data_IF_554608724344
#
_entry.id   IF_554608724344
#
_cell.length_a   1.000
_cell.length_b   1.000
_cell.length_c   1.000
_cell.angle_alpha   90.00
_cell.angle_beta   90.00
_cell.angle_gamma   90.00
#
_symmetry.space_group_name_H-M   'P 1'
#
loop_
_entity.id
_entity.type
_entity.pdbx_description
1 polymer ?
#
# COMPACT_ATOMS: atom_id res chain seq x y z
N UNK A 1 19.42 -42.44 -59.72
CA UNK A 1 18.39 -43.11 -59.01
C UNK A 1 19.07 -42.55 -57.86
N UNK A 2 17.51 -41.30 -57.08
CA UNK A 2 17.71 -40.45 -56.31
C UNK A 2 18.92 -39.54 -56.15
N UNK A 3 18.28 -38.10 -55.17
CA UNK A 3 17.12 -37.56 -54.44
C UNK A 3 16.99 -36.34 -54.48
N UNK A 4 16.28 -35.39 -55.11
CA UNK A 4 15.74 -34.31 -54.86
C UNK A 4 15.21 -33.95 -54.01
N UNK A 5 15.44 -33.37 -52.84
CA UNK A 5 15.43 -33.29 -50.90
C UNK A 5 13.80 -31.68 -51.33
N UNK A 6 13.03 -31.99 -51.22
CA UNK A 6 11.87 -31.11 -51.30
C UNK A 6 11.90 -30.53 -49.72
N UNK A 7 12.56 -29.52 -49.88
CA UNK A 7 12.33 -28.82 -48.66
C UNK A 7 10.85 -28.41 -48.91
N UNK A 8 10.05 -28.60 -47.89
CA UNK A 8 8.53 -28.11 -47.58
C UNK A 8 9.26 -26.95 -46.85
N UNK A 9 8.21 -25.68 -47.16
CA UNK A 9 8.20 -24.11 -46.30
C UNK A 9 7.13 -24.84 -45.87
N UNK A 10 7.00 -24.49 -44.36
CA UNK A 10 6.07 -24.15 -43.44
C UNK A 10 5.92 -22.59 -43.90
N UNK A 11 4.33 -22.56 -43.14
CA UNK A 11 3.71 -20.78 -43.42
C UNK A 11 4.00 -20.19 -41.57
N UNK A 12 4.01 -19.03 -41.84
CA UNK A 12 4.54 -18.34 -40.78
C UNK A 12 3.06 -18.38 -39.43
N UNK A 13 3.39 -18.52 -38.03
CA UNK A 13 2.02 -18.64 -37.36
C UNK A 13 1.21 -17.50 -37.35
N UNK A 14 0.35 -17.83 -37.55
CA UNK A 14 -1.26 -16.92 -37.62
C UNK A 14 -1.13 -16.39 -36.17
N UNK A 15 -1.02 -14.70 -36.34
CA UNK A 15 -1.08 -14.07 -35.24
C UNK A 15 -2.54 -13.91 -34.68
N UNK A 16 -2.74 -14.48 -33.50
CA UNK A 16 -4.00 -14.60 -32.93
C UNK A 16 -4.16 -13.00 -32.86
N UNK A 17 -5.04 -12.73 -32.96
CA UNK A 17 -6.08 -10.82 -32.96
C UNK A 17 -5.78 -10.96 -31.45
N UNK A 18 -5.76 -9.77 -30.61
CA UNK A 18 -5.94 -9.21 -28.80
C UNK A 18 -7.13 -9.51 -28.80
N UNK A 19 -7.42 -9.62 -27.04
CA UNK A 19 -8.96 -9.85 -26.91
C UNK A 19 -10.02 -8.69 -26.77
N UNK A 20 -10.87 -8.52 -26.61
CA UNK A 20 -11.78 -7.43 -26.73
C UNK A 20 -11.11 -6.34 -25.38
N UNK A 21 -11.20 -5.24 -25.54
CA UNK A 21 -11.06 -4.33 -24.26
C UNK A 21 -12.22 -4.61 -23.31
N UNK A 22 -12.50 -4.87 -22.30
CA UNK A 22 -13.40 -5.03 -21.43
C UNK A 22 -13.71 -3.58 -20.80
N UNK A 23 -15.01 -3.01 -21.15
CA UNK A 23 -15.73 -1.53 -20.72
C UNK A 23 -15.48 -1.31 -19.62
N UNK A 24 -14.65 0.33 -19.57
CA UNK A 24 -14.49 0.77 -18.16
C UNK A 24 -15.99 0.93 -17.54
N UNK A 25 -15.87 0.13 -16.59
CA UNK A 25 -16.82 0.50 -15.74
C UNK A 25 -17.33 2.30 -15.24
N UNK A 26 -17.84 2.94 -15.31
CA UNK A 26 -18.62 4.05 -15.28
C UNK A 26 -18.92 3.99 -13.96
N UNK A 27 -18.46 4.59 -12.77
CA UNK A 27 -18.08 4.56 -11.53
C UNK A 27 -19.86 5.49 -11.22
N UNK A 28 -20.80 4.68 -10.91
CA UNK A 28 -22.05 5.32 -10.12
C UNK A 28 -21.57 5.29 -8.62
N UNK A 29 -22.72 6.74 -7.91
CA UNK A 29 -22.24 7.33 -6.67
C UNK A 29 -23.16 6.68 -5.76
N UNK A 30 -22.40 5.49 -5.45
CA UNK A 30 -22.89 4.71 -4.07
C UNK A 30 -21.37 4.97 -3.37
N UNK A 31 -22.18 4.98 -1.78
CA UNK A 31 -21.26 5.27 -0.91
C UNK A 31 -20.37 4.28 -0.91
N UNK A 32 -18.66 5.02 -1.13
CA UNK A 32 -17.70 3.85 -1.25
C UNK A 32 -17.89 2.77 -0.39
N UNK A 33 -17.49 1.65 -0.58
CA UNK A 33 -17.23 0.61 -0.05
C UNK A 33 -16.40 0.43 1.20
N UNK A 34 -15.52 1.57 1.19
CA UNK A 34 -15.04 1.63 2.66
C UNK A 34 -15.63 2.23 3.77
N UNK A 35 -16.91 3.62 3.42
CA UNK A 35 -17.97 3.92 4.71
C UNK A 35 -18.47 2.76 5.30
N UNK A 36 -19.38 1.34 4.32
CA UNK A 36 -19.76 0.47 5.10
C UNK A 36 -18.95 -0.27 6.27
N UNK A 37 -17.41 -0.23 5.89
CA UNK A 37 -16.61 -1.52 6.44
C UNK A 37 -16.09 -0.43 8.13
N UNK A 38 -16.52 0.50 8.51
CA UNK A 38 -16.36 1.39 9.41
C UNK A 38 -16.74 0.77 10.51
N UNK A 39 -15.78 0.69 11.11
CA UNK A 39 -15.78 0.34 12.79
C UNK A 39 -17.22 1.57 13.59
N UNK A 40 -17.86 0.99 14.34
CA UNK A 40 -18.79 2.17 15.17
C UNK A 40 -17.83 2.60 16.33
N UNK A 41 -16.81 2.00 16.85
CA UNK A 41 -15.92 2.59 17.48
C UNK A 41 -15.22 3.78 17.34
N UNK A 42 -15.62 4.36 15.81
CA UNK A 42 -14.48 5.38 15.13
C UNK A 42 -15.37 6.69 15.46
N UNK A 43 -14.83 7.89 15.56
CA UNK A 43 -15.19 8.94 15.93
C UNK A 43 -15.59 9.49 14.21
N UNK A 44 -17.13 10.17 14.45
CA UNK A 44 -16.94 10.37 12.72
C UNK A 44 -16.39 11.54 12.10
N UNK A 45 -15.57 11.36 10.84
CA UNK A 45 -14.57 11.93 9.98
C UNK A 45 -14.08 11.35 8.81
N UNK A 46 -12.72 11.99 8.54
CA UNK A 46 -12.10 11.19 7.17
C UNK A 46 -11.79 9.72 7.37
N UNK A 47 -10.78 9.87 8.30
CA UNK A 47 -10.01 9.13 8.97
C UNK A 47 -10.87 8.24 9.64
N UNK A 48 -10.72 6.66 9.58
CA UNK A 48 -11.05 5.46 10.13
C UNK A 48 -10.39 4.00 10.11
N UNK A 49 -10.91 3.09 11.16
CA UNK A 49 -10.50 1.96 10.91
C UNK A 49 -11.48 0.84 11.03
N UNK A 50 -11.43 0.22 9.87
CA UNK A 50 -12.51 -1.05 9.31
C UNK A 50 -12.31 -2.38 9.90
N UNK A 51 -13.43 -2.94 9.87
CA UNK A 51 -13.66 -4.31 10.37
C UNK A 51 -12.01 -4.89 10.11
N UNK A 52 -11.46 -4.80 8.99
CA UNK A 52 -10.40 -5.86 8.58
C UNK A 52 -9.06 -5.15 9.68
N UNK A 53 -8.92 -4.37 10.56
CA UNK A 53 -8.30 -4.43 10.91
C UNK A 53 -7.48 -5.62 11.92
N UNK A 54 -6.68 -5.57 11.73
CA UNK A 54 -5.88 -7.65 12.38
C UNK A 54 -5.19 -7.28 13.83
N UNK A 55 -5.26 -5.67 14.50
CA UNK A 55 -4.69 -5.36 15.94
C UNK A 55 -3.13 -5.54 15.66
N UNK A 56 -2.43 -5.26 14.78
CA UNK A 56 -1.12 -4.85 14.25
C UNK A 56 -0.54 -3.94 15.30
N UNK A 57 -0.77 -3.08 16.13
CA UNK A 57 -0.37 -1.73 16.88
C UNK A 57 0.01 -0.96 16.18
N UNK A 58 0.70 -0.99 14.64
CA UNK A 58 1.29 0.28 14.29
C UNK A 58 0.46 1.46 14.40
N UNK A 59 -0.61 1.42 14.19
CA UNK A 59 -1.27 3.26 13.74
C UNK A 59 -1.32 3.79 15.34
N UNK A 60 -1.51 2.66 16.33
CA UNK A 60 -1.18 2.95 17.63
C UNK A 60 0.17 3.49 18.06
N UNK A 61 1.12 2.82 17.81
CA UNK A 61 2.86 3.38 17.56
C UNK A 61 2.97 4.76 17.18
N UNK A 62 1.98 5.03 16.02
CA UNK A 62 2.43 6.05 15.13
C UNK A 62 1.59 7.55 15.53
N UNK A 63 0.60 7.01 16.12
CA UNK A 63 -0.44 8.43 16.38
C UNK A 63 -1.45 7.41 17.59
N UNK A 64 -0.41 7.77 18.86
CA UNK A 64 -0.96 6.68 20.10
C UNK A 64 -2.66 8.44 20.39
N UNK A 65 -2.85 9.65 19.89
CA UNK A 65 -3.14 10.94 20.11
C UNK A 65 -4.37 10.21 19.47
N UNK A 66 -4.41 9.92 18.12
CA UNK A 66 -5.45 9.74 17.09
C UNK A 66 -5.84 8.32 17.10
N UNK A 67 -5.35 7.14 17.48
CA UNK A 67 -5.79 6.03 17.33
C UNK A 67 -5.50 4.96 18.53
N UNK A 68 -6.81 4.41 19.34
CA UNK A 68 -7.02 3.90 20.84
C UNK A 68 -7.11 2.32 20.24
N UNK A 69 -6.79 2.07 21.48
CA UNK A 69 -7.34 0.49 21.09
C UNK A 69 -8.91 0.53 21.84
N UNK A 70 -9.18 -0.22 21.09
CA UNK A 70 -11.00 -0.59 21.84
C UNK A 70 -11.44 -1.82 21.30
N UNK A 71 -12.29 -2.92 22.01
CA UNK A 71 -12.38 -4.06 21.65
C UNK A 71 -11.34 -5.19 20.94
N UNK A 72 -9.78 -5.14 21.15
CA UNK A 72 -8.98 -5.82 21.18
C UNK A 72 -8.67 -5.73 19.23
N UNK A 73 -8.89 -4.17 18.97
CA UNK A 73 -9.29 -3.68 17.39
C UNK A 73 -8.21 -2.09 17.56
N UNK A 74 -7.78 -1.41 16.76
CA UNK A 74 -7.42 -0.16 16.51
C UNK A 74 -8.52 0.74 16.41
N UNK A 75 -9.10 1.68 16.88
CA UNK A 75 -10.35 2.56 16.73
C UNK A 75 -10.01 4.27 16.70
N UNK A 76 -10.36 5.05 16.09
CA UNK A 76 -10.16 6.09 15.75
C UNK A 76 -10.31 7.17 17.07
N UNK A 77 -9.65 7.94 18.12
CA UNK A 77 -10.21 8.52 18.90
C UNK A 77 -10.37 10.01 18.81
N UNK A 78 -9.61 10.43 17.59
CA UNK A 78 -9.77 12.09 17.63
C UNK A 78 -9.67 12.05 15.87
N UNK A 79 -9.87 13.40 15.15
CA UNK A 79 -9.96 13.46 14.14
C UNK A 79 -8.36 14.18 13.67
N UNK A 80 -7.31 14.31 13.22
CA UNK A 80 -5.74 15.28 12.92
C UNK A 80 -6.90 16.32 12.54
N UNK A 81 -6.35 17.67 13.35
CA UNK A 81 -6.79 19.08 12.96
C UNK A 81 -6.00 19.79 12.36
N UNK A 82 -4.91 19.34 11.92
CA UNK A 82 -4.12 19.98 10.88
C UNK A 82 -3.87 19.17 9.28
N UNK A 83 -3.15 20.57 8.57
CA UNK A 83 -2.88 19.92 7.38
C UNK A 83 -1.26 18.67 7.01
N UNK A 84 -0.77 19.43 7.99
CA UNK A 84 0.23 18.21 8.38
C UNK A 84 -0.19 17.01 9.17
N UNK A 85 -0.82 16.89 10.30
CA UNK A 85 -1.25 15.91 10.46
C UNK A 85 -1.85 14.99 10.00
N UNK A 86 -2.86 15.66 8.90
CA UNK A 86 -3.57 14.64 7.45
C UNK A 86 -2.65 14.28 7.35
N UNK A 87 -1.38 14.88 6.40
CA UNK A 87 -0.37 14.06 5.70
C UNK A 87 0.60 13.48 6.15
N UNK A 88 0.65 13.49 7.67
CA UNK A 88 1.24 12.20 8.50
C UNK A 88 0.51 11.34 8.28
N UNK A 89 -0.39 11.18 8.56
CA UNK A 89 -1.73 10.02 8.57
C UNK A 89 -2.36 9.71 7.07
N UNK A 90 -1.20 10.12 5.98
CA UNK A 90 -2.27 9.56 4.86
C UNK A 90 -2.67 8.11 4.64
N UNK A 91 -2.73 7.14 5.19
CA UNK A 91 -3.48 5.91 5.52
C UNK A 91 -4.95 6.37 5.79
N UNK A 92 -5.97 6.61 5.50
CA UNK A 92 -7.20 6.81 5.94
C UNK A 92 -7.73 5.67 6.22
N UNK A 93 -7.17 4.86 5.84
CA UNK A 93 -7.79 3.35 6.54
C UNK A 93 -6.67 2.25 7.17
N UNK A 94 -6.99 2.20 8.27
CA UNK A 94 -6.05 0.84 9.34
C UNK A 94 -5.80 -0.28 8.74
N UNK A 95 -6.62 -0.72 7.97
CA UNK A 95 -6.23 -2.29 7.22
C UNK A 95 -4.76 -2.34 6.03
N UNK A 96 -3.83 -1.01 6.02
CA UNK A 96 -2.74 -1.05 5.34
C UNK A 96 -1.64 -0.60 5.74
N UNK A 97 -0.86 -1.18 6.44
CA UNK A 97 0.04 -0.41 7.40
C UNK A 97 0.77 0.52 6.15
N UNK A 98 1.45 1.71 6.82
CA UNK A 98 2.37 2.81 6.32
C UNK A 98 3.90 2.16 6.31
N UNK A 99 3.91 0.89 5.81
CA UNK A 99 5.22 0.10 6.32
C UNK A 99 6.35 0.83 5.05
N UNK A 100 5.88 1.57 4.07
CA UNK A 100 7.05 1.75 2.95
C UNK A 100 7.54 2.81 3.53
N UNK A 101 6.99 3.74 4.41
CA UNK A 101 7.67 5.23 4.77
C UNK A 101 8.58 4.96 5.89
N UNK A 102 8.36 4.56 7.09
CA UNK A 102 8.79 3.98 8.05
C UNK A 102 9.99 3.03 7.86
N UNK A 103 10.12 2.06 6.49
CA UNK A 103 11.23 1.63 6.51
C UNK A 103 11.98 2.15 5.85
N UNK A 104 11.84 3.28 4.65
CA UNK A 104 12.41 4.30 4.05
C UNK A 104 13.33 4.70 4.95
N UNK A 105 12.94 5.25 6.15
CA UNK A 105 13.41 6.18 6.76
C UNK A 105 14.25 5.50 7.96
N UNK A 106 14.20 4.49 8.26
CA UNK A 106 14.57 3.93 9.16
C UNK A 106 16.23 3.10 8.60
N UNK A 107 15.76 2.61 7.29
CA UNK A 107 17.04 1.88 6.57
C UNK A 107 17.62 3.14 6.31
N UNK A 108 17.45 4.42 5.92
CA UNK A 108 18.16 5.38 5.62
C UNK A 108 19.12 6.11 6.71
N UNK A 109 18.50 6.08 8.21
CA UNK A 109 18.87 6.22 9.15
C UNK A 109 20.64 5.00 9.18
N UNK A 110 20.06 3.96 9.45
CA UNK A 110 20.97 2.80 9.73
C UNK A 110 22.14 2.79 8.71
N UNK A 111 22.45 3.12 7.10
CA UNK A 111 22.56 3.38 5.90
C UNK A 111 23.43 4.66 6.17
N UNK A 112 22.81 5.83 6.57
CA UNK A 112 23.72 7.27 7.10
C UNK A 112 24.73 6.52 8.13
N UNK A 113 24.47 5.71 9.43
CA UNK A 113 24.93 5.87 10.40
C UNK A 113 25.93 4.60 9.87
N UNK A 114 26.39 4.03 9.22
CA UNK A 114 27.61 3.00 8.42
C UNK A 114 28.29 3.51 7.53
N UNK A 115 27.57 4.93 6.68
CA UNK A 115 28.30 5.25 5.93
C UNK A 115 29.33 6.28 6.91
N UNK A 116 29.01 6.63 7.89
CA UNK A 116 29.75 7.90 8.44
C UNK A 116 30.97 6.85 9.32
N UNK A 117 30.71 5.60 10.09
CA UNK A 117 31.22 5.05 10.76
C UNK A 117 32.49 4.63 9.94
N UNK A 118 32.01 3.88 8.46
CA UNK A 118 33.10 3.45 7.78
C UNK A 118 33.99 4.74 6.92
N UNK A 119 33.35 6.08 7.01
CA UNK A 119 34.02 7.15 6.46
C UNK A 119 35.33 7.51 7.51
N UNK A 120 34.91 7.35 9.08
CA UNK A 120 35.94 7.81 10.13
C UNK A 120 36.86 6.76 10.32
N UNK A 121 37.28 5.43 9.84
CA UNK A 121 37.83 4.43 9.56
C UNK A 121 38.56 4.71 8.50
N UNK A 122 38.87 5.42 7.68
CA UNK A 122 39.32 5.62 6.58
C UNK A 122 40.36 6.96 6.57
N UNK A 123 39.90 8.11 7.84
CA UNK A 123 40.97 8.86 8.00
C UNK A 123 41.80 8.70 9.20
N UNK A 124 41.92 7.48 9.60
CA UNK A 124 43.33 6.85 10.14
C UNK A 124 44.07 6.08 9.73
#
# INVERSE_FOLDING_TARGET
MALMMSLRFAPPASVAAPPPRRPRAVASSASSPALQRRRPQNVPGDFFVDHRCIDCQTCRWMASEVFKRVDGKAAVAAQPISDEQRTFFKCKTCSRSPSTIIFSLVFTSVAIILKIHMEQLLIF
#
